data_IF_739814656003
#
_entry.id   IF_739814656003
#
_cell.length_a   1.000
_cell.length_b   1.000
_cell.length_c   1.000
_cell.angle_alpha   90.00
_cell.angle_beta   90.00
_cell.angle_gamma   90.00
#
_symmetry.space_group_name_H-M   'P 1'
#
loop_
_entity.id
_entity.type
_entity.pdbx_description
1 polymer ?
#
# COMPACT_ATOMS: atom_id res chain seq x y z
N UNK A 1 9.17 -3.11 34.32
CA UNK A 1 8.58 -3.65 35.78
C UNK A 1 9.75 -4.03 36.40
N UNK A 2 10.30 -3.86 37.85
CA UNK A 2 10.99 -4.76 38.93
C UNK A 2 10.88 -5.91 38.23
N UNK A 3 12.24 -6.94 39.18
CA UNK A 3 11.68 -8.35 39.18
C UNK A 3 10.97 -8.41 40.62
N UNK A 4 10.77 -7.52 41.25
CA UNK A 4 10.35 -7.26 42.93
C UNK A 4 8.42 -7.45 42.46
N UNK A 5 8.13 -6.24 42.00
CA UNK A 5 6.56 -6.49 41.42
C UNK A 5 6.07 -7.37 40.86
N UNK A 6 7.17 -7.99 39.77
CA UNK A 6 6.65 -9.42 39.36
C UNK A 6 5.91 -10.25 40.25
N UNK A 7 7.14 -10.88 41.34
CA UNK A 7 6.80 -11.70 41.90
C UNK A 7 5.51 -11.09 42.92
N UNK A 8 5.47 -9.90 43.61
CA UNK A 8 4.42 -9.67 44.63
C UNK A 8 3.40 -9.84 43.80
N UNK A 9 3.10 -9.52 42.48
CA UNK A 9 1.99 -9.82 41.52
C UNK A 9 1.25 -10.84 41.62
N UNK A 10 2.40 -11.90 41.37
CA UNK A 10 2.46 -13.36 41.41
C UNK A 10 1.52 -14.17 42.34
N UNK A 11 2.01 -13.68 43.61
CA UNK A 11 1.41 -14.71 45.09
C UNK A 11 0.10 -13.51 45.31
N UNK A 12 -0.01 -12.45 44.71
CA UNK A 12 -1.25 -11.56 44.76
C UNK A 12 -2.31 -12.52 44.11
N UNK A 13 -1.62 -13.06 43.10
CA UNK A 13 -2.49 -13.84 41.95
C UNK A 13 -3.03 -14.97 42.43
N UNK A 14 -2.07 -15.98 43.17
CA UNK A 14 -1.97 -17.05 43.99
C UNK A 14 -3.22 -16.73 45.15
N UNK A 15 -3.12 -15.32 46.15
CA UNK A 15 -4.07 -15.68 46.85
C UNK A 15 -5.06 -15.49 46.19
N UNK A 16 -5.65 -14.61 45.58
CA UNK A 16 -7.14 -14.41 44.61
C UNK A 16 -7.89 -15.62 44.19
N UNK A 17 -6.39 -16.53 43.74
CA UNK A 17 -7.43 -17.67 43.21
C UNK A 17 -7.88 -18.71 44.43
N UNK A 18 -6.57 -18.39 45.30
CA UNK A 18 -7.40 -19.43 46.82
C UNK A 18 -8.31 -19.05 47.41
N UNK A 19 -8.69 -18.21 47.55
CA UNK A 19 -9.83 -17.21 48.18
C UNK A 19 -10.61 -17.68 47.59
N UNK A 20 -10.98 -17.49 46.09
CA UNK A 20 -11.90 -17.67 45.24
C UNK A 20 -12.08 -19.04 45.27
N UNK A 21 -11.51 -19.89 45.03
CA UNK A 21 -11.26 -21.32 44.98
C UNK A 21 -11.88 -21.79 46.76
N UNK A 22 -11.75 -21.35 47.36
CA UNK A 22 -12.62 -21.69 48.96
C UNK A 22 -13.36 -22.28 48.66
N UNK A 23 -14.46 -21.22 48.49
CA UNK A 23 -16.15 -21.17 48.49
C UNK A 23 -16.93 -21.45 47.56
N UNK A 24 -16.52 -21.45 46.41
CA UNK A 24 -17.27 -21.92 44.66
C UNK A 24 -16.33 -22.71 43.63
N UNK A 25 -16.87 -23.48 42.87
CA UNK A 25 -16.03 -23.59 41.44
C UNK A 25 -15.41 -22.45 40.94
N UNK A 26 -14.32 -22.55 40.74
CA UNK A 26 -13.65 -21.70 40.26
C UNK A 26 -13.89 -21.01 38.69
N UNK A 27 -14.22 -19.33 39.23
CA UNK A 27 -14.53 -18.44 38.11
C UNK A 27 -13.79 -17.38 37.77
N UNK A 28 -13.20 -17.48 36.17
CA UNK A 28 -12.40 -16.45 36.24
C UNK A 28 -13.51 -15.32 36.11
N UNK A 29 -14.20 -15.13 36.19
CA UNK A 29 -14.69 -13.76 36.10
C UNK A 29 -14.90 -13.12 37.54
N UNK A 30 -15.10 -13.75 38.62
CA UNK A 30 -14.79 -12.94 39.71
C UNK A 30 -13.33 -13.19 40.53
N UNK A 31 -12.44 -13.55 39.86
CA UNK A 31 -10.71 -13.90 39.76
C UNK A 31 -10.60 -12.12 39.50
N UNK A 32 -11.19 -12.07 37.90
CA UNK A 32 -10.86 -10.65 36.90
C UNK A 32 -11.84 -9.61 38.25
N UNK A 33 -12.50 -9.71 38.22
CA UNK A 33 -13.34 -8.75 39.21
C UNK A 33 -13.16 -8.44 40.53
N UNK A 34 -12.03 -8.89 41.38
CA UNK A 34 -11.50 -9.07 42.55
C UNK A 34 -10.47 -8.12 42.45
N UNK A 35 -9.32 -8.56 40.93
CA UNK A 35 -8.09 -7.58 40.71
C UNK A 35 -8.55 -6.71 40.31
N UNK A 36 -9.88 -5.87 39.43
CA UNK A 36 -9.99 -4.89 39.04
C UNK A 36 -10.67 -3.97 40.04
N UNK A 37 -11.17 -4.81 41.25
CA UNK A 37 -11.46 -3.57 42.44
C UNK A 37 -10.62 -3.62 43.45
N UNK A 38 -9.41 -4.55 43.60
CA UNK A 38 -8.13 -4.21 44.29
C UNK A 38 -7.20 -3.20 43.64
N UNK A 39 -7.03 -3.40 42.43
CA UNK A 39 -6.22 -2.69 41.75
C UNK A 39 -6.79 -1.43 40.14
N UNK A 40 -7.61 -0.63 40.39
CA UNK A 40 -8.10 0.06 39.70
C UNK A 40 -7.56 0.79 38.86
N UNK A 41 -6.25 1.78 39.52
CA UNK A 41 -5.26 2.39 39.00
C UNK A 41 -4.46 1.38 37.51
N UNK A 42 -4.53 0.05 37.54
CA UNK A 42 -3.79 -0.57 36.54
C UNK A 42 -4.45 -0.97 35.42
N UNK A 43 -6.10 -0.49 35.85
CA UNK A 43 -6.95 -0.70 34.86
C UNK A 43 -6.68 0.75 34.12
N UNK A 44 -6.60 1.83 34.57
CA UNK A 44 -7.09 2.96 33.97
C UNK A 44 -4.86 2.67 33.11
N UNK A 45 -4.14 2.60 33.52
CA UNK A 45 -2.71 1.94 32.72
C UNK A 45 -3.39 1.27 31.69
N UNK A 46 -4.09 0.09 31.80
CA UNK A 46 -4.32 -0.84 30.79
C UNK A 46 -5.37 -0.12 29.81
N UNK A 47 -6.14 0.61 29.95
CA UNK A 47 -7.00 1.39 29.20
C UNK A 47 -6.03 2.37 28.58
N UNK A 48 -5.53 2.64 29.36
CA UNK A 48 -4.63 4.00 28.29
C UNK A 48 -3.50 3.31 27.02
N UNK A 49 -3.34 2.35 27.82
CA UNK A 49 -2.59 1.15 27.06
C UNK A 49 -3.20 1.32 25.84
N UNK A 50 -4.61 0.47 25.47
CA UNK A 50 -5.46 -0.43 24.94
C UNK A 50 -5.82 1.17 23.96
N UNK A 51 -6.10 2.08 24.65
CA UNK A 51 -6.14 3.77 24.21
C UNK A 51 -5.41 4.14 22.66
N UNK A 52 -3.93 4.09 23.77
CA UNK A 52 -2.47 4.32 22.67
C UNK A 52 -2.46 3.74 21.64
N UNK A 53 -2.80 2.43 21.95
CA UNK A 53 -2.44 0.89 20.87
C UNK A 53 -3.27 1.59 19.41
N UNK A 54 -4.52 1.47 20.45
CA UNK A 54 -5.75 1.50 19.28
C UNK A 54 -5.70 2.98 18.46
N UNK A 55 -5.21 4.09 19.40
CA UNK A 55 -4.90 5.29 18.42
C UNK A 55 -3.60 5.35 17.77
N UNK A 56 -2.85 4.61 18.39
CA UNK A 56 -1.63 3.86 17.10
C UNK A 56 -2.02 3.68 15.97
N UNK A 57 -2.50 2.68 16.35
CA UNK A 57 -3.49 1.85 15.03
C UNK A 57 -4.06 2.55 14.63
N UNK A 58 -5.30 3.10 14.55
CA UNK A 58 -5.69 4.02 13.98
C UNK A 58 -4.79 5.13 12.98
N UNK A 59 -4.07 5.87 13.77
CA UNK A 59 -2.81 6.81 13.21
C UNK A 59 -2.46 5.92 11.67
N UNK A 60 -1.66 4.86 12.13
CA UNK A 60 -1.24 4.13 11.49
C UNK A 60 -1.95 3.63 10.20
N UNK A 61 -3.30 3.52 10.63
CA UNK A 61 -4.40 3.13 9.26
C UNK A 61 -4.76 4.57 8.31
N UNK A 62 -4.70 5.54 9.17
CA UNK A 62 -4.78 6.87 8.62
C UNK A 62 -3.95 7.11 8.03
N UNK A 63 -2.88 7.43 8.69
CA UNK A 63 -1.54 7.93 7.56
C UNK A 63 -0.97 6.85 6.68
N UNK A 64 -1.23 5.37 6.97
CA UNK A 64 -1.33 4.21 5.79
C UNK A 64 -2.06 5.14 4.77
N UNK A 65 -3.67 5.33 4.80
CA UNK A 65 -4.72 5.78 3.72
C UNK A 65 -4.45 7.76 3.45
N UNK A 66 -3.77 8.17 4.03
CA UNK A 66 -3.57 9.47 3.40
C UNK A 66 -1.82 8.98 2.46
N UNK A 67 -0.96 8.60 3.14
CA UNK A 67 0.12 8.11 2.27
C UNK A 67 -0.46 6.95 1.45
N UNK A 68 -1.10 6.10 1.04
CA UNK A 68 -1.53 5.60 0.33
C UNK A 68 -2.48 6.23 -1.03
N UNK A 69 -2.09 7.42 -1.35
CA UNK A 69 -1.73 7.71 -2.54
C UNK A 69 -0.03 7.65 -2.32
N UNK A 70 0.42 7.10 -3.11
CA UNK A 70 1.98 7.31 -3.44
C UNK A 70 1.97 8.46 -3.72
N UNK A 71 2.65 9.24 -3.10
CA UNK A 71 3.25 10.99 -3.04
C UNK A 71 4.35 10.69 -4.37
N UNK A 72 3.97 9.55 -5.71
CA UNK A 72 4.73 9.76 -6.50
C UNK A 72 3.82 11.69 -7.41
N UNK A 73 4.89 12.42 -7.28
CA UNK A 73 4.39 13.79 -7.79
C UNK A 73 3.28 13.63 -8.62
N UNK A 74 2.89 14.64 -9.51
CA UNK A 74 2.11 14.67 -10.77
C UNK A 74 1.83 13.50 -11.22
N UNK A 75 1.06 12.52 -11.65
CA UNK A 75 1.20 11.82 -12.45
C UNK A 75 0.83 12.04 -13.76
N UNK A 76 1.81 12.05 -14.40
CA UNK A 76 1.99 13.03 -15.75
C UNK A 76 0.76 11.87 -16.80
N UNK A 77 0.56 10.44 -16.29
CA UNK A 77 -0.27 9.93 -17.11
C UNK A 77 -1.45 10.12 -16.64
N UNK A 78 -2.13 11.14 -15.68
CA UNK A 78 -2.95 11.22 -14.72
C UNK A 78 -4.24 11.80 -15.92
N UNK A 79 -3.93 12.56 -17.16
CA UNK A 79 -4.82 13.13 -17.79
C UNK A 79 -4.82 11.95 -19.17
N UNK A 80 -3.98 10.88 -18.78
CA UNK A 80 -4.14 10.11 -20.17
C UNK A 80 -5.05 8.16 -19.53
N UNK A 81 -6.04 8.09 -20.18
CA UNK A 81 -6.48 6.92 -20.13
C UNK A 81 -5.84 5.45 -20.02
N UNK A 82 -4.32 5.47 -20.42
CA UNK A 82 -3.64 4.60 -20.43
C UNK A 82 -3.87 3.91 -19.13
N UNK A 83 -3.98 2.62 -18.90
CA UNK A 83 -3.89 2.01 -17.50
C UNK A 83 -2.53 1.81 -16.86
N UNK A 84 -2.03 1.61 -15.50
CA UNK A 84 -1.47 2.01 -14.37
C UNK A 84 -0.55 0.35 -15.42
N UNK A 85 -1.07 -0.43 -15.90
CA UNK A 85 -0.19 -1.55 -16.71
C UNK A 85 -0.49 -1.60 -17.83
N UNK A 86 0.36 -1.55 -19.43
CA UNK A 86 0.29 -1.38 -20.59
C UNK A 86 0.67 -2.90 -21.18
N UNK A 87 -0.23 -3.38 -21.59
CA UNK A 87 0.39 -4.52 -22.44
C UNK A 87 1.13 -4.46 -23.75
N UNK A 88 2.16 -5.04 -23.85
CA UNK A 88 3.27 -4.88 -24.56
C UNK A 88 3.39 -5.71 -25.36
N UNK A 89 3.77 -5.54 -26.60
CA UNK A 89 4.13 -6.31 -27.72
C UNK A 89 5.74 -6.54 -27.29
N UNK A 90 6.00 -8.01 -27.52
CA UNK A 90 7.73 -8.39 -28.03
C UNK A 90 7.32 -9.98 -28.46
N UNK A 91 8.63 -10.33 -28.91
CA UNK A 91 9.17 -11.62 -29.67
C UNK A 91 9.27 -12.48 -28.34
N UNK A 92 9.40 -13.27 -28.41
CA UNK A 92 10.31 -14.02 -27.96
C UNK A 92 11.60 -14.78 -28.12
N UNK A 93 12.69 -15.63 -27.84
CA UNK A 93 13.71 -16.24 -28.55
C UNK A 93 13.08 -17.20 -29.59
N UNK A 94 12.15 -17.26 -30.12
CA UNK A 94 11.44 -18.27 -30.91
C UNK A 94 10.90 -17.58 -32.40
N UNK A 95 10.63 -16.30 -31.68
CA UNK A 95 10.18 -14.83 -32.83
C UNK A 95 8.88 -15.09 -32.68
N UNK A 96 8.19 -15.62 -31.60
CA UNK A 96 6.59 -15.80 -31.67
C UNK A 96 6.37 -14.67 -30.92
N UNK A 97 5.34 -13.88 -31.29
CA UNK A 97 4.70 -12.62 -31.20
C UNK A 97 3.99 -12.87 -29.34
N UNK A 98 4.33 -12.09 -28.05
CA UNK A 98 4.04 -12.70 -26.79
C UNK A 98 3.70 -11.30 -26.29
N UNK A 99 2.67 -11.12 -25.77
CA UNK A 99 2.12 -9.77 -25.27
C UNK A 99 2.42 -9.72 -23.12
N UNK A 100 3.56 -8.71 -22.97
CA UNK A 100 3.23 -8.74 -21.28
C UNK A 100 2.92 -7.48 -21.20
N UNK A 101 2.67 -7.19 -19.68
CA UNK A 101 2.37 -6.33 -18.56
C UNK A 101 3.47 -5.73 -18.06
N UNK A 102 3.86 -4.64 -19.19
CA UNK A 102 4.86 -3.18 -18.47
C UNK A 102 4.14 -2.01 -17.42
N UNK A 103 4.78 -1.29 -16.27
CA UNK A 103 3.96 -0.07 -15.55
C UNK A 103 4.52 0.58 -17.23
N UNK A 104 3.01 1.50 -17.08
CA UNK A 104 3.48 2.75 -17.78
C UNK A 104 4.44 3.76 -17.89
N UNK A 105 4.99 3.96 -16.59
CA UNK A 105 5.95 4.72 -16.16
C UNK A 105 7.28 4.13 -16.76
N UNK A 106 7.78 2.70 -17.33
CA UNK A 106 9.06 1.99 -17.46
C UNK A 106 8.83 1.97 -19.28
N UNK A 107 7.71 2.10 -20.08
CA UNK A 107 7.57 1.87 -21.17
C UNK A 107 8.84 2.94 -21.69
N UNK A 108 9.39 2.00 -22.96
CA UNK A 108 10.35 3.24 -23.39
C UNK A 108 9.63 2.94 -25.10
N UNK A 109 10.89 4.11 -25.41
CA UNK A 109 9.93 4.28 -26.95
C UNK A 109 9.69 3.17 -27.92
N UNK A 110 10.67 1.73 -27.82
CA UNK A 110 10.63 0.84 -28.74
C UNK A 110 9.25 0.17 -28.36
N UNK A 111 9.24 -0.01 -27.06
CA UNK A 111 7.59 -0.58 -26.83
C UNK A 111 6.44 0.38 -27.07
N UNK A 112 6.29 1.63 -27.00
CA UNK A 112 5.77 2.15 -27.68
C UNK A 112 5.22 2.24 -29.02
N UNK A 113 5.85 2.58 -29.73
CA UNK A 113 6.39 1.77 -31.36
C UNK A 113 5.94 0.85 -31.61
N UNK A 114 6.17 -0.60 -30.88
CA UNK A 114 5.37 -1.49 -31.18
C UNK A 114 4.12 -1.69 -31.03
N UNK A 115 3.63 -1.06 -29.74
CA UNK A 115 2.04 -0.79 -29.29
C UNK A 115 1.91 -0.42 -30.64
N UNK A 116 1.77 0.99 -31.61
CA UNK A 116 1.29 1.79 -31.81
C UNK A 116 1.11 1.03 -33.35
N UNK A 117 2.47 -0.43 -33.25
CA UNK A 117 2.47 -0.73 -34.95
C UNK A 117 1.70 -2.18 -35.10
N UNK A 118 1.33 -2.72 -33.84
CA UNK A 118 0.56 -3.97 -33.22
C UNK A 118 -0.45 -3.72 -33.18
N UNK A 119 -0.83 -2.01 -32.78
CA UNK A 119 -2.56 -1.92 -32.77
C UNK A 119 -3.67 -2.88 -33.13
N UNK A 120 -3.27 -3.19 -33.94
CA UNK A 120 -4.68 -3.80 -35.05
C UNK A 120 -4.50 -5.52 -34.86
N UNK A 121 -3.76 -5.72 -34.12
CA UNK A 121 -2.93 -7.68 -33.95
C UNK A 121 -4.16 -7.70 -32.64
N UNK A 122 -4.76 -6.39 -32.12
CA UNK A 122 -5.46 -6.61 -30.80
C UNK A 122 -6.91 -5.93 -31.46
N UNK A 123 -7.86 -6.45 -30.54
CA UNK A 123 -9.07 -6.62 -31.23
C UNK A 123 -9.15 -5.23 -31.16
N UNK A 124 -10.48 -4.60 -32.45
CA UNK A 124 -10.53 -3.79 -32.82
C UNK A 124 -11.96 -2.78 -32.27
N UNK A 125 -11.47 -1.65 -31.42
CA UNK A 125 -11.98 -0.71 -31.08
C UNK A 125 -11.24 0.82 -30.89
N UNK A 126 -11.68 0.77 -31.75
CA UNK A 126 -10.50 2.82 -31.32
C UNK A 126 -11.29 3.22 -30.21
N UNK A 127 -10.04 2.89 -28.98
CA UNK A 127 -10.41 3.20 -27.31
C UNK A 127 -9.64 4.37 -27.22
N UNK A 128 -10.37 5.49 -26.39
CA UNK A 128 -9.63 6.57 -26.28
C UNK A 128 -7.70 6.30 -25.79
N UNK A 129 -7.71 4.79 -25.63
CA UNK A 129 -6.37 4.85 -25.39
C UNK A 129 -5.69 4.73 -26.78
N UNK A 130 -6.00 4.63 -28.13
CA UNK A 130 -5.13 5.00 -28.82
C UNK A 130 -4.52 6.28 -29.76
N UNK A 131 -6.11 7.19 -28.89
CA UNK A 131 -5.70 8.67 -29.01
C UNK A 131 -4.26 9.17 -27.79
N UNK A 132 -4.72 8.74 -27.04
CA UNK A 132 -3.62 8.92 -25.85
C UNK A 132 -2.23 8.49 -26.29
N UNK A 133 -2.57 7.07 -26.67
CA UNK A 133 -0.80 6.91 -26.95
C UNK A 133 -0.42 7.51 -27.61
N UNK A 134 -0.96 7.94 -29.33
CA UNK A 134 -0.31 9.01 -30.22
C UNK A 134 -0.03 10.20 -29.64
N UNK A 135 -0.40 10.67 -29.23
CA UNK A 135 -0.23 11.89 -28.11
C UNK A 135 0.73 11.60 -27.30
N UNK A 136 0.81 10.77 -26.80
CA UNK A 136 2.11 10.57 -25.83
C UNK A 136 3.51 10.36 -26.36
N UNK A 137 3.11 9.98 -27.71
CA UNK A 137 3.73 9.73 -28.97
C UNK A 137 4.44 11.02 -29.01
N UNK A 138 4.08 11.57 -29.55
CA UNK A 138 4.23 12.99 -30.13
C UNK A 138 4.50 13.87 -29.24
N UNK A 139 4.06 14.17 -27.81
CA UNK A 139 4.89 14.39 -26.71
C UNK A 139 5.93 14.29 -26.53
N UNK A 140 6.37 13.39 -26.26
CA UNK A 140 7.73 12.49 -25.93
C UNK A 140 8.81 12.51 -27.22
N UNK A 141 8.32 12.51 -28.27
CA UNK A 141 9.26 12.31 -29.37
C UNK A 141 10.86 13.45 -29.20
N UNK A 142 10.32 14.51 -29.07
CA UNK A 142 11.59 15.45 -29.40
C UNK A 142 12.67 15.10 -27.95
N UNK A 143 12.43 14.04 -27.12
CA UNK A 143 13.16 13.91 -25.69
C UNK A 143 13.76 12.25 -26.10
N UNK A 144 13.25 11.65 -27.62
CA UNK A 144 13.69 10.07 -27.72
C UNK A 144 15.08 10.25 -27.00
N UNK A 145 16.09 11.06 -27.79
CA UNK A 145 17.31 10.92 -27.37
C UNK A 145 18.21 11.24 -26.25
N UNK A 146 17.44 12.01 -25.27
CA UNK A 146 17.78 12.31 -23.25
C UNK A 146 17.08 11.11 -22.47
N UNK A 147 15.89 11.26 -23.17
CA UNK A 147 15.10 10.52 -21.87
C UNK A 147 15.22 8.80 -22.16
N UNK A 148 15.07 7.77 -20.78
CA UNK A 148 15.57 6.84 -20.79
C UNK A 148 14.36 5.69 -20.78
N UNK A 149 13.28 6.73 -20.63
CA UNK A 149 11.49 5.94 -20.42
C UNK A 149 10.42 7.56 -21.23
N UNK A 150 9.17 6.81 -21.71
CA UNK A 150 8.37 7.41 -21.89
C UNK A 150 7.92 8.39 -20.82
N UNK A 151 7.85 8.08 -19.34
CA UNK A 151 8.09 8.58 -18.26
C UNK A 151 8.58 9.98 -18.22
N UNK A 152 9.92 9.41 -17.93
CA UNK A 152 11.00 10.94 -18.66
C UNK A 152 10.43 11.75 -19.41
N UNK A 153 10.35 11.46 -20.79
CA UNK A 153 10.40 11.92 -21.57
C UNK A 153 9.33 13.44 -21.18
N UNK A 154 7.71 12.61 -20.62
CA UNK A 154 6.74 13.61 -20.44
C UNK A 154 6.95 14.24 -19.36
N UNK A 155 7.61 14.25 -18.50
CA UNK A 155 7.90 15.22 -17.31
C UNK A 155 8.89 16.18 -18.24
N UNK A 156 10.19 16.29 -18.77
CA UNK A 156 10.94 17.04 -19.74
C UNK A 156 9.55 17.41 -20.76
N UNK A 157 8.75 17.30 -21.05
CA UNK A 157 8.21 17.92 -21.74
C UNK A 157 7.00 19.06 -21.11
N UNK A 158 6.56 18.40 -20.16
CA UNK A 158 5.86 19.11 -18.79
C UNK A 158 6.79 20.42 -18.66
N UNK A 159 7.57 20.06 -18.24
CA UNK A 159 8.90 21.42 -17.72
C UNK A 159 9.17 22.55 -18.71
N UNK A 160 8.66 22.04 -19.96
CA UNK A 160 9.35 22.79 -21.46
C UNK A 160 7.72 23.96 -21.71
N UNK A 161 7.05 22.96 -21.09
CA UNK A 161 5.59 23.97 -21.11
C UNK A 161 4.68 23.18 -22.73
N UNK A 162 5.21 21.89 -23.15
CA UNK A 162 5.00 21.17 -24.13
C UNK A 162 3.86 20.38 -23.59
#
# INVERSE_FOLDING_TARGET
MSNLELREFHSFLEGVIEETSREQRFSIEQVVGIILSKHPQRLDRIKNEVMALGLRALVRNNCRAKVSSTNNGADMFGHYHVGKRVSVPYKDEKGKLRWDKKRRTELSFEDLDEIIARWDDRRPKQSRDRKDFDDISRRAAPYRDVARTIGEALEMAERDGR
#
